data_IF_345415755594
#
_entry.id   IF_345415755594
#
_cell.length_a   1.000
_cell.length_b   1.000
_cell.length_c   1.000
_cell.angle_alpha   90.00
_cell.angle_beta   90.00
_cell.angle_gamma   90.00
#
_symmetry.space_group_name_H-M   'P 1'
#
loop_
_entity.id
_entity.type
_entity.pdbx_description
1 polymer ?
#
# COMPACT_ATOMS: atom_id res chain seq x y z
N UNK A 1 -9.22 5.07 -13.12
CA UNK A 1 -8.24 5.05 -11.83
C UNK A 1 -6.67 5.16 -12.13
N UNK A 2 -5.90 6.52 -11.75
CA UNK A 2 -4.42 6.43 -12.01
C UNK A 2 -3.90 5.60 -10.89
N UNK A 3 -2.20 5.50 -10.84
CA UNK A 3 -1.46 4.85 -9.68
C UNK A 3 0.07 5.69 -9.63
N UNK A 4 0.21 5.20 -8.65
CA UNK A 4 1.77 5.82 -8.69
C UNK A 4 2.11 4.93 -7.41
N UNK A 5 3.69 4.68 -7.86
CA UNK A 5 4.04 3.86 -7.02
C UNK A 5 5.60 3.95 -6.03
N UNK A 6 5.48 3.93 -4.92
CA UNK A 6 5.77 4.74 -3.79
C UNK A 6 6.93 3.75 -3.01
N UNK A 7 8.37 3.98 -2.71
CA UNK A 7 9.12 3.16 -1.82
C UNK A 7 9.39 3.49 -0.67
N UNK A 8 8.93 2.73 0.70
CA UNK A 8 9.24 3.49 1.95
C UNK A 8 10.38 2.24 2.78
N UNK A 9 11.17 3.24 3.47
CA UNK A 9 12.31 2.03 4.36
C UNK A 9 10.94 1.37 5.95
N UNK A 10 11.50 0.25 6.38
CA UNK A 10 11.21 -0.87 6.59
C UNK A 10 11.44 -0.22 8.10
N UNK A 11 10.96 0.31 9.08
CA UNK A 11 11.30 0.18 10.36
C UNK A 11 11.78 -1.05 11.34
N UNK A 12 11.94 -2.04 11.16
CA UNK A 12 12.83 -3.27 11.12
C UNK A 12 14.04 -3.60 11.25
N UNK A 13 14.60 -4.25 11.82
CA UNK A 13 15.77 -4.42 11.67
C UNK A 13 16.54 -5.32 10.31
N UNK A 14 17.27 -4.87 9.69
CA UNK A 14 17.61 -5.56 8.13
C UNK A 14 17.39 -4.76 7.01
N UNK A 15 17.36 -3.25 7.04
CA UNK A 15 17.05 -2.10 6.22
C UNK A 15 16.17 -2.62 4.93
N UNK A 16 15.27 -3.94 5.08
CA UNK A 16 13.80 -3.99 3.92
C UNK A 16 13.28 -2.84 3.78
N UNK A 17 12.64 -2.54 2.63
CA UNK A 17 12.06 -1.69 2.09
C UNK A 17 10.59 -2.20 1.75
N UNK A 18 9.68 -1.97 1.64
CA UNK A 18 8.60 -1.89 1.31
C UNK A 18 7.92 -1.04 -0.07
N UNK A 19 7.36 -1.46 -0.70
CA UNK A 19 6.81 -0.87 -1.57
C UNK A 19 5.20 -1.09 -2.15
N UNK A 20 4.89 0.73 -1.83
CA UNK A 20 3.11 0.38 -2.16
C UNK A 20 2.94 1.05 -3.46
N UNK A 21 1.72 1.41 -3.82
CA UNK A 21 0.92 1.67 -5.17
C UNK A 21 -0.19 2.51 -4.21
N UNK A 22 -0.33 3.88 -4.80
CA UNK A 22 -1.41 4.86 -4.34
C UNK A 22 -2.23 4.65 -5.40
N UNK A 23 -3.66 4.51 -5.68
CA UNK A 23 -4.72 4.91 -6.50
C UNK A 23 -5.82 6.07 -6.36
N UNK A 24 -5.65 6.49 -7.13
CA UNK A 24 -6.77 7.94 -7.29
C UNK A 24 -8.03 7.74 -8.29
N UNK A 25 -8.91 8.30 -8.33
CA UNK A 25 -9.55 8.39 -9.60
C UNK A 25 -10.39 9.72 -9.82
N UNK A 26 -9.75 10.63 -10.59
CA UNK A 26 -10.34 12.11 -11.39
C UNK A 26 -9.79 12.57 -9.64
N UNK A 27 -10.92 13.86 -9.40
CA UNK A 27 -10.22 14.43 -8.51
C UNK A 27 -10.66 14.08 -6.64
N UNK A 28 -10.68 12.50 -6.76
CA UNK A 28 -10.96 11.82 -5.53
C UNK A 28 -10.04 12.29 -4.24
N UNK A 29 -8.51 12.43 -4.70
CA UNK A 29 -7.19 12.91 -4.28
C UNK A 29 -7.37 14.01 -3.20
N UNK A 30 -8.27 14.74 -3.91
CA UNK A 30 -8.52 16.64 -3.27
C UNK A 30 -9.90 16.26 -2.10
N UNK A 31 -10.57 15.39 -2.09
CA UNK A 31 -11.20 14.84 -1.02
C UNK A 31 -11.00 14.82 -0.05
N UNK A 32 -10.59 15.66 1.22
CA UNK A 32 -10.32 15.34 2.46
C UNK A 32 -11.35 15.15 3.28
N UNK A 33 -12.40 15.04 3.30
CA UNK A 33 -13.36 14.24 3.99
C UNK A 33 -13.41 13.01 3.23
N UNK A 34 -12.79 12.26 2.58
CA UNK A 34 -13.01 11.06 2.06
C UNK A 34 -12.15 9.99 3.08
N UNK A 35 -12.48 8.70 2.70
CA UNK A 35 -11.63 7.58 3.33
C UNK A 35 -10.74 7.40 2.65
N UNK A 36 -9.10 6.84 3.49
CA UNK A 36 -8.41 6.16 2.27
C UNK A 36 -8.58 4.59 3.16
N UNK A 37 -8.12 4.12 1.72
CA UNK A 37 -8.22 2.53 2.28
C UNK A 37 -7.07 1.65 2.02
N UNK A 38 -6.58 0.45 2.83
CA UNK A 38 -5.54 0.17 2.64
C UNK A 38 -5.67 -1.23 2.23
N UNK A 39 -5.00 -2.12 1.31
CA UNK A 39 -5.38 -3.35 0.87
C UNK A 39 -3.74 -3.58 1.68
N UNK A 40 -3.85 -5.14 2.15
CA UNK A 40 -3.06 -6.42 2.23
C UNK A 40 -2.93 -7.76 1.45
N UNK A 41 -2.46 -7.75 0.83
CA UNK A 41 -2.79 -9.29 -0.04
C UNK A 41 -2.04 -10.44 0.79
N UNK A 42 -2.78 -11.88 0.33
CA UNK A 42 -2.14 -13.23 1.04
C UNK A 42 -1.32 -13.31 0.61
N UNK A 43 -0.88 -14.00 1.42
CA UNK A 43 0.78 -15.23 1.16
C UNK A 43 0.86 -15.12 -0.69
N UNK A 44 2.04 -15.08 -0.88
CA UNK A 44 1.54 -16.01 -2.51
C UNK A 44 0.95 -14.75 -3.22
N UNK A 45 0.39 -13.83 -2.55
CA UNK A 45 -0.27 -12.94 -4.00
C UNK A 45 1.08 -11.48 -3.85
N UNK A 46 0.03 -10.30 -4.80
CA UNK A 46 0.94 -8.96 -4.86
C UNK A 46 -0.15 -7.74 -5.14
N UNK A 47 0.48 -6.62 -4.61
CA UNK A 47 -0.94 -5.51 -4.37
C UNK A 47 -1.60 -5.44 -5.36
N UNK A 48 -1.20 -5.79 -7.43
CA UNK A 48 -1.77 -5.71 -8.05
C UNK A 48 -3.15 -6.35 -8.32
N UNK A 49 -3.48 -7.75 -7.22
CA UNK A 49 -4.60 -8.21 -7.21
C UNK A 49 -5.69 -7.31 -7.00
N UNK A 50 -5.80 -6.41 -6.42
CA UNK A 50 -6.89 -5.72 -5.74
C UNK A 50 -7.58 -4.51 -6.81
N UNK A 51 -6.38 -4.72 -7.96
CA UNK A 51 -7.08 -3.35 -8.83
C UNK A 51 -8.59 -3.83 -9.86
N UNK A 52 -8.65 -5.01 -9.73
CA UNK A 52 -10.49 -4.81 -10.35
C UNK A 52 -11.08 -4.63 -9.09
N UNK A 53 -10.51 -4.83 -7.69
CA UNK A 53 -11.61 -4.52 -7.08
C UNK A 53 -11.75 -2.69 -6.71
N UNK A 54 -10.77 -2.29 -7.09
CA UNK A 54 -10.74 -1.14 -6.59
C UNK A 54 -10.94 -0.21 -8.14
N UNK A 55 -11.12 -0.51 -8.82
CA UNK A 55 -12.25 0.00 -10.00
C UNK A 55 -13.32 0.34 -10.13
N UNK A 56 -13.80 -1.18 -9.53
CA UNK A 56 -15.12 -1.08 -8.94
C UNK A 56 -15.66 -0.24 -8.14
N UNK A 57 -15.04 -0.39 -6.84
CA UNK A 57 -15.19 0.56 -5.68
C UNK A 57 -15.14 1.93 -6.39
N UNK A 58 -13.98 2.52 -6.91
CA UNK A 58 -14.52 3.83 -7.34
C UNK A 58 -15.66 4.05 -8.50
N UNK A 59 -15.78 3.25 -9.52
CA UNK A 59 -17.05 3.03 -10.25
C UNK A 59 -17.71 3.56 -9.26
N UNK A 60 -18.29 2.79 -8.05
CA UNK A 60 -19.42 3.12 -7.32
C UNK A 60 -19.89 4.22 -5.88
N UNK A 61 -18.50 5.17 -6.51
CA UNK A 61 -18.75 6.62 -5.34
C UNK A 61 -19.59 7.51 -5.74
N UNK A 62 -20.04 7.29 -7.19
CA UNK A 62 -20.56 8.93 -7.56
C UNK A 62 -22.00 9.30 -6.94
N UNK A 63 -22.50 8.18 -6.03
CA UNK A 63 -24.03 8.39 -5.48
C UNK A 63 -23.79 8.19 -3.87
N UNK A 64 -22.42 8.41 -3.53
CA UNK A 64 -22.04 8.10 -1.78
C UNK A 64 -21.75 9.55 -1.17
N UNK A 65 -22.18 9.97 -0.21
CA UNK A 65 -22.08 10.98 0.76
C UNK A 65 -20.19 11.78 0.41
N UNK A 66 -19.56 12.53 0.44
CA UNK A 66 -18.46 12.77 0.25
C UNK A 66 -17.41 12.01 1.65
N UNK A 67 -17.88 12.10 3.03
CA UNK A 67 -17.27 11.37 3.90
C UNK A 67 -17.02 9.99 4.12
N UNK A 68 -18.02 9.44 3.00
CA UNK A 68 -17.63 8.22 2.97
C UNK A 68 -17.26 7.44 1.35
N UNK A 69 -16.90 8.57 0.81
CA UNK A 69 -16.37 8.83 -0.73
C UNK A 69 -14.92 7.67 -0.43
N UNK A 70 -14.37 6.97 -1.26
CA UNK A 70 -13.08 6.92 -1.32
C UNK A 70 -12.10 7.64 -2.09
N UNK A 71 -11.05 8.71 -1.25
CA UNK A 71 -10.50 9.61 -1.81
C UNK A 71 -9.09 8.89 -1.84
N UNK A 72 -8.05 7.65 -1.99
CA UNK A 72 -7.32 7.24 -2.29
C UNK A 72 -7.70 5.39 -2.12
N UNK A 73 -6.55 5.00 -2.30
CA UNK A 73 -6.30 3.74 -2.08
C UNK A 73 -5.00 3.45 -2.01
N UNK A 74 -4.30 2.32 -1.06
CA UNK A 74 -2.92 1.87 -0.88
C UNK A 74 -2.84 0.13 -0.89
N UNK A 75 -2.14 -0.44 -1.91
CA UNK A 75 -2.03 -1.92 -2.25
C UNK A 75 -0.46 -1.83 -1.33
N UNK A 76 0.12 -2.53 -0.68
CA UNK A 76 0.97 -2.83 0.00
C UNK A 76 1.60 -3.94 -0.47
N UNK A 77 2.76 -4.37 -0.94
CA UNK A 77 3.66 -5.80 -0.96
C UNK A 77 4.38 -5.76 0.22
N UNK A 78 4.52 -7.21 0.46
CA UNK A 78 5.60 -7.69 1.75
C UNK A 78 6.70 -7.75 1.65
N UNK A 79 7.67 -7.15 2.30
CA UNK A 79 9.55 -7.12 2.00
C UNK A 79 9.74 -8.24 1.08
N UNK A 80 9.12 -9.30 1.13
CA UNK A 80 9.81 -10.74 0.26
C UNK A 80 8.45 -11.06 -0.89
N UNK A 81 7.51 -9.91 -0.99
CA UNK A 81 6.53 -10.31 -2.16
C UNK A 81 6.48 -8.66 -3.08
N UNK A 82 6.31 -9.09 -4.59
CA UNK A 82 5.92 -7.97 -5.47
C UNK A 82 7.06 -7.64 -6.47
N UNK A 83 6.64 -6.54 -5.70
CA UNK A 83 8.09 -5.53 -6.43
C UNK A 83 9.21 -5.00 -4.83
N UNK A 84 8.40 -4.87 -4.01
CA UNK A 84 9.31 -5.18 -2.53
C UNK A 84 9.91 -5.94 -2.64
N UNK A 85 10.03 -7.60 -3.20
CA UNK A 85 11.01 -8.57 -3.32
C UNK A 85 12.15 -8.52 -4.25
N UNK A 86 11.73 -7.23 -5.24
CA UNK A 86 12.70 -7.21 -6.07
C UNK A 86 13.58 -6.21 -5.63
N UNK A 87 12.96 -4.98 -4.96
CA UNK A 87 14.31 -4.03 -4.81
C UNK A 87 14.87 -4.44 -3.01
N UNK A 88 14.25 -5.59 -2.50
CA UNK A 88 14.92 -6.35 -1.16
C UNK A 88 16.06 -7.31 -1.64
N UNK A 89 15.73 -7.44 -3.26
CA UNK A 89 16.76 -9.03 -3.79
C UNK A 89 17.81 -9.14 -2.78
N UNK A 90 18.66 -8.22 -2.80
CA UNK A 90 20.17 -8.82 -2.15
C UNK A 90 20.27 -8.77 -0.44
N UNK A 91 19.43 -7.91 -0.09
CA UNK A 91 19.57 -8.29 1.67
C UNK A 91 18.15 -9.68 1.99
N UNK A 92 17.58 -9.85 0.94
CA UNK A 92 16.69 -11.52 1.17
C UNK A 92 17.86 -12.73 1.15
N UNK A 93 18.68 -12.42 0.12
CA UNK A 93 19.31 -13.49 -0.46
C UNK A 93 20.45 -14.12 0.47
N UNK A 94 21.16 -12.84 1.60
CA UNK A 94 21.60 -12.85 2.88
C UNK A 94 21.28 -13.01 4.14
N UNK A 95 19.79 -13.08 4.13
CA UNK A 95 19.24 -13.37 5.10
C UNK A 95 19.35 -15.10 5.16
N UNK A 96 19.26 -15.75 7.02
CA UNK A 96 19.32 -17.27 7.23
C UNK A 96 17.41 -17.37 7.54
N UNK A 97 16.82 -16.55 8.00
CA UNK A 97 15.65 -16.83 8.11
C UNK A 97 14.91 -16.06 7.37
N UNK A 98 13.38 -16.69 7.70
CA UNK A 98 12.09 -15.54 6.60
C UNK A 98 11.77 -14.25 7.08
N UNK A 99 11.11 -13.67 6.11
CA UNK A 99 10.14 -12.45 6.02
C UNK A 99 8.89 -13.04 7.28
N UNK A 100 9.31 -12.30 8.77
CA UNK A 100 8.03 -12.65 9.43
C UNK A 100 6.95 -11.46 9.04
N UNK A 101 5.34 -11.87 9.46
CA UNK A 101 4.29 -11.38 9.71
C UNK A 101 4.67 -9.93 11.19
N UNK A 102 5.13 -10.07 11.83
CA UNK A 102 5.51 -9.20 12.88
C UNK A 102 6.71 -7.92 11.96
N UNK A 103 7.34 -8.59 10.75
CA UNK A 103 8.25 -7.49 10.37
C UNK A 103 7.52 -6.70 9.26
N UNK A 104 6.38 -7.20 9.01
CA UNK A 104 5.83 -6.14 8.05
C UNK A 104 4.97 -5.23 8.40
N UNK A 105 3.81 -5.27 9.66
CA UNK A 105 2.88 -5.02 10.44
C UNK A 105 3.57 -3.51 10.68
N UNK A 106 4.67 -3.31 11.62
CA UNK A 106 5.61 -1.50 11.57
C UNK A 106 5.49 -0.54 10.61
N UNK A 107 5.81 -1.46 9.47
CA UNK A 107 5.49 -0.13 8.35
C UNK A 107 4.27 -0.09 8.31
N UNK A 108 3.03 -0.41 7.76
CA UNK A 108 2.26 0.03 7.97
C UNK A 108 1.35 0.83 8.83
N UNK A 109 2.12 0.50 10.09
CA UNK A 109 1.60 1.40 11.29
C UNK A 109 2.43 2.56 11.30
N UNK A 110 3.55 3.02 10.95
CA UNK A 110 4.48 4.43 10.40
C UNK A 110 3.11 4.49 8.80
N UNK A 111 3.11 3.84 8.05
CA UNK A 111 2.48 4.81 7.38
C UNK A 111 0.82 5.33 7.64
N UNK A 112 0.41 4.90 7.79
CA UNK A 112 -0.78 5.11 8.97
C UNK A 112 -0.74 6.15 9.97
N UNK A 113 0.41 6.48 10.74
CA UNK A 113 1.02 7.52 11.64
C UNK A 113 1.60 8.91 10.76
N UNK A 114 1.97 8.62 9.29
CA UNK A 114 2.53 9.68 8.77
C UNK A 114 1.18 10.60 8.33
N UNK A 115 1.76 11.80 8.45
CA UNK A 115 0.82 12.72 8.00
C UNK A 115 0.65 13.32 6.66
N UNK A 116 -0.83 13.18 6.60
CA UNK A 116 -1.48 13.37 5.38
C UNK A 116 -0.54 13.95 4.26
N UNK A 117 -0.11 14.90 4.60
CA UNK A 117 0.59 15.86 3.37
C UNK A 117 1.80 15.70 3.10
N UNK A 118 2.45 14.69 3.81
CA UNK A 118 4.12 13.82 3.60
C UNK A 118 3.95 12.17 2.77
N UNK A 119 2.66 11.91 2.27
CA UNK A 119 2.41 10.81 1.56
C UNK A 119 1.96 11.35 -0.03
#
# INVERSE_FOLDING_TARGET
MESETFVFDAPYPGGLKIVAKRYTQGASSTNESGVTLIFTHCIGSHKEQWEPILERLFHLQSRKATDVQVREAWGFDWQSHGDSAVVNREALKSREDCVSVFEWWPALVEFVKSPSDKI
#
